data_IF_987132387509
#
_entry.id   IF_987132387509
#
_cell.length_a   1.000
_cell.length_b   1.000
_cell.length_c   1.000
_cell.angle_alpha   90.00
_cell.angle_beta   90.00
_cell.angle_gamma   90.00
#
_symmetry.space_group_name_H-M   'P 1'
#
loop_
_entity.id
_entity.type
_entity.pdbx_description
1 polymer ?
#
# COMPACT_ATOMS: atom_id res chain seq x y z
N UNK A 1 21.72 -15.11 -2.72
CA UNK A 1 21.52 -14.67 -3.35
C UNK A 1 20.39 -14.05 -2.38
N UNK A 2 20.24 -12.95 -2.01
CA UNK A 2 18.86 -12.11 -1.25
C UNK A 2 17.84 -11.55 -1.64
N UNK A 3 16.76 -12.10 -1.85
CA UNK A 3 15.29 -12.02 -2.87
C UNK A 3 14.60 -10.98 -2.12
N UNK A 4 14.62 -9.76 -2.84
CA UNK A 4 13.81 -8.43 -2.24
C UNK A 4 12.21 -8.76 -2.58
N UNK A 5 11.71 -8.74 -2.26
CA UNK A 5 9.93 -8.53 -2.36
C UNK A 5 9.92 -7.32 -2.87
N UNK A 6 9.13 -7.39 -3.75
CA UNK A 6 8.88 -5.63 -4.12
C UNK A 6 7.53 -4.95 -4.16
N UNK A 7 7.04 -5.61 -2.71
CA UNK A 7 5.89 -5.02 -1.52
C UNK A 7 4.24 -5.34 -2.19
N UNK A 8 4.13 -5.84 -3.55
CA UNK A 8 3.03 -5.27 -4.74
C UNK A 8 2.65 -6.89 -4.86
N UNK A 9 2.82 -7.74 -4.38
CA UNK A 9 2.55 -9.34 -4.72
C UNK A 9 2.83 -9.88 -3.50
N UNK A 10 1.60 -10.59 -2.96
CA UNK A 10 1.77 -11.30 -1.51
C UNK A 10 2.14 -12.77 -1.65
N UNK A 11 3.21 -12.78 -0.84
CA UNK A 11 4.67 -14.01 -1.12
C UNK A 11 4.00 -15.29 -0.50
N UNK A 12 2.71 -15.12 0.37
CA UNK A 12 1.95 -16.20 0.44
C UNK A 12 1.95 -17.19 -0.31
N UNK A 13 1.53 -17.34 -1.63
CA UNK A 13 1.37 -18.02 -2.93
C UNK A 13 2.36 -18.73 -3.38
N UNK A 14 3.85 -18.81 -2.63
CA UNK A 14 4.96 -19.79 -3.43
C UNK A 14 4.67 -20.72 -2.97
N UNK A 15 3.87 -21.56 -2.35
CA UNK A 15 4.19 -22.96 -1.69
C UNK A 15 3.25 -23.77 -2.17
N UNK A 16 2.44 -23.81 -3.17
CA UNK A 16 1.21 -25.00 -3.20
C UNK A 16 1.70 -25.61 -4.47
N UNK A 17 2.84 -26.26 -5.28
CA UNK A 17 3.08 -27.00 -6.35
C UNK A 17 2.06 -27.75 -6.95
N UNK A 18 0.35 -27.88 -6.93
CA UNK A 18 -0.46 -28.88 -7.87
C UNK A 18 -1.85 -28.10 -7.27
N UNK A 19 -2.16 -27.32 -6.53
CA UNK A 19 -3.11 -26.33 -6.66
C UNK A 19 -3.68 -25.44 -7.23
N UNK A 20 -2.31 -24.93 -8.18
CA UNK A 20 -1.77 -23.81 -8.08
C UNK A 20 -2.64 -23.04 -9.36
N UNK A 21 -3.63 -23.44 -10.66
CA UNK A 21 -4.17 -22.87 -11.69
C UNK A 21 -5.17 -22.44 -10.34
N UNK A 22 -6.44 -23.05 -10.48
CA UNK A 22 -7.57 -22.52 -10.51
C UNK A 22 -7.36 -21.73 -8.62
N UNK A 23 -6.34 -21.86 -7.89
CA UNK A 23 -6.38 -21.31 -6.82
C UNK A 23 -5.55 -19.89 -7.28
N UNK A 24 -4.90 -20.31 -7.39
CA UNK A 24 -4.08 -18.90 -8.61
C UNK A 24 -4.53 -18.06 -9.11
N UNK A 25 -5.71 -18.37 -9.75
CA UNK A 25 -6.82 -17.65 -10.88
C UNK A 25 -7.62 -16.74 -9.80
N UNK A 26 -7.87 -17.39 -9.14
CA UNK A 26 -8.69 -16.88 -7.72
C UNK A 26 -8.14 -15.79 -7.31
N UNK A 27 -7.31 -16.34 -6.77
CA UNK A 27 -5.95 -14.77 -5.79
C UNK A 27 -5.85 -13.89 -6.86
N UNK A 28 -5.01 -13.98 -8.20
CA UNK A 28 -4.99 -12.98 -9.33
C UNK A 28 -6.65 -12.40 -9.38
N UNK A 29 -7.80 -12.78 -9.65
CA UNK A 29 -9.13 -12.34 -9.56
C UNK A 29 -9.50 -11.64 -8.61
N UNK A 30 -9.08 -11.97 -7.39
CA UNK A 30 -9.19 -11.19 -6.02
C UNK A 30 -8.39 -10.31 -6.06
N UNK A 31 -7.34 -10.25 -6.24
CA UNK A 31 -6.09 -9.22 -6.14
C UNK A 31 -6.71 -8.05 -7.35
N UNK A 32 -6.99 -8.56 -8.71
CA UNK A 32 -7.56 -7.53 -9.50
C UNK A 32 -8.59 -6.42 -8.98
N UNK A 33 -9.86 -7.46 -8.00
CA UNK A 33 -11.33 -6.89 -7.60
C UNK A 33 -10.54 -5.96 -6.83
N UNK A 34 -9.90 -6.22 -5.71
CA UNK A 34 -9.09 -5.36 -4.66
C UNK A 34 -8.36 -4.01 -4.97
N UNK A 35 -7.41 -4.68 -6.52
CA UNK A 35 -7.09 -3.28 -6.70
C UNK A 35 -7.79 -2.26 -7.80
N UNK A 36 -9.38 -2.95 -7.76
CA UNK A 36 -10.37 -1.85 -8.54
C UNK A 36 -10.65 -1.00 -7.77
N UNK A 37 -10.76 -1.10 -6.47
CA UNK A 37 -11.62 -0.70 -5.07
C UNK A 37 -10.30 0.31 -5.11
N UNK A 38 -9.52 0.16 -5.08
CA UNK A 38 -8.05 1.26 -4.94
C UNK A 38 -7.81 2.30 -6.16
N UNK A 39 -8.24 1.73 -7.30
CA UNK A 39 -8.50 2.83 -8.72
C UNK A 39 -9.72 3.68 -8.70
N UNK A 40 -11.02 2.98 -8.21
CA UNK A 40 -12.24 3.37 -7.93
C UNK A 40 -12.00 4.62 -6.64
N UNK A 41 -11.01 4.85 -6.02
CA UNK A 41 -11.07 5.82 -4.57
C UNK A 41 -10.94 7.16 -4.90
N UNK A 42 -12.18 8.09 -4.66
CA UNK A 42 -11.89 9.19 -4.80
C UNK A 42 -11.12 10.06 -4.32
N UNK A 43 -10.29 9.64 -3.45
CA UNK A 43 -9.02 10.49 -2.73
C UNK A 43 -7.91 10.04 -3.23
N UNK A 44 -7.29 11.11 -3.50
CA UNK A 44 -6.00 11.62 -4.14
C UNK A 44 -4.97 12.18 -3.06
N UNK A 45 -3.34 11.33 -2.78
CA UNK A 45 -2.37 12.34 -2.36
C UNK A 45 -1.63 13.20 -3.09
N UNK A 46 -1.26 14.07 -2.57
CA UNK A 46 -0.73 15.24 -2.75
C UNK A 46 0.87 14.64 -2.50
N UNK A 47 1.71 13.87 -3.40
CA UNK A 47 3.09 13.42 -3.54
C UNK A 47 4.09 15.26 -2.68
N UNK A 48 3.51 16.26 -3.60
CA UNK A 48 4.29 17.13 -2.84
C UNK A 48 3.80 17.50 -1.59
N UNK A 49 3.36 17.49 -0.75
CA UNK A 49 3.14 17.21 0.49
C UNK A 49 3.69 15.82 1.20
N UNK A 50 3.41 14.71 0.60
CA UNK A 50 3.22 13.48 1.25
C UNK A 50 4.85 13.13 1.62
N UNK A 51 5.38 13.54 1.06
CA UNK A 51 7.24 13.46 0.45
C UNK A 51 8.06 14.12 1.67
N UNK A 52 7.33 15.44 1.85
CA UNK A 52 8.17 16.36 2.73
C UNK A 52 7.70 15.74 4.05
N UNK A 53 6.41 15.46 4.05
CA UNK A 53 6.13 15.15 5.68
C UNK A 53 6.75 13.77 6.24
N UNK A 54 6.93 13.03 5.09
CA UNK A 54 7.58 10.97 5.13
C UNK A 54 9.07 11.35 5.52
N UNK A 55 9.33 12.50 5.12
CA UNK A 55 10.80 12.48 5.50
C UNK A 55 11.32 13.22 6.76
N UNK A 56 10.51 14.23 7.08
CA UNK A 56 10.12 15.02 8.10
C UNK A 56 10.23 13.84 9.52
N UNK A 57 8.96 12.80 9.39
CA UNK A 57 8.68 11.72 10.38
C UNK A 57 9.18 11.12 10.40
N UNK A 58 9.44 10.13 9.36
CA UNK A 58 10.65 9.01 9.47
C UNK A 58 11.76 9.01 8.64
N UNK A 59 12.22 10.36 8.04
CA UNK A 59 13.56 10.19 7.45
C UNK A 59 15.05 9.62 8.56
N UNK A 60 14.72 9.66 9.86
CA UNK A 60 15.56 8.69 10.66
C UNK A 60 15.40 7.26 11.00
N UNK A 61 14.64 6.33 10.14
CA UNK A 61 14.63 5.47 9.82
C UNK A 61 13.29 4.94 10.77
N UNK A 62 12.26 5.98 10.14
CA UNK A 62 10.48 5.48 11.00
C UNK A 62 10.47 4.50 9.64
N UNK A 63 9.00 3.82 9.99
CA UNK A 63 8.56 2.44 9.87
C UNK A 63 7.34 3.16 8.66
N UNK A 64 7.40 2.61 7.69
CA UNK A 64 6.82 3.03 6.25
C UNK A 64 4.83 2.82 6.55
N UNK A 65 4.85 1.67 7.72
CA UNK A 65 3.70 0.77 8.06
C UNK A 65 2.80 1.78 9.05
N UNK A 66 3.56 2.08 10.08
CA UNK A 66 3.15 3.37 11.13
C UNK A 66 3.10 4.68 10.37
N UNK A 67 3.76 5.08 9.45
CA UNK A 67 3.43 6.59 8.78
C UNK A 67 2.25 6.44 8.11
N UNK A 68 1.81 5.42 7.20
CA UNK A 68 0.46 5.08 6.11
C UNK A 68 -0.60 4.87 7.50
N UNK A 69 -0.90 4.36 8.01
CA UNK A 69 -1.75 3.84 8.57
C UNK A 69 -1.96 5.39 9.78
N UNK A 70 -1.11 5.85 10.13
CA UNK A 70 -1.28 7.43 10.91
C UNK A 70 -1.99 8.22 9.82
N UNK A 71 -1.42 8.59 8.38
CA UNK A 71 -1.33 9.27 8.04
C UNK A 71 -2.91 9.16 7.25
N UNK A 72 -3.04 8.01 7.07
CA UNK A 72 -4.75 7.49 6.51
C UNK A 72 -5.86 7.47 7.69
N UNK A 73 -5.05 7.77 8.47
CA UNK A 73 -6.03 7.88 10.13
C UNK A 73 -6.57 9.08 9.82
N UNK A 74 -5.55 10.34 10.10
CA UNK A 74 -5.85 11.52 10.14
C UNK A 74 -6.64 12.11 8.73
N UNK A 75 -6.08 11.66 8.03
CA UNK A 75 -7.43 11.55 6.78
C UNK A 75 -8.25 11.67 6.24
N UNK A 76 -8.70 10.45 6.59
CA UNK A 76 -9.92 9.95 7.13
C UNK A 76 -10.76 10.42 7.80
N UNK A 77 -10.30 10.95 9.05
CA UNK A 77 -11.13 11.99 9.95
C UNK A 77 -11.49 13.28 9.48
N UNK A 78 -10.48 13.92 8.12
CA UNK A 78 -10.41 15.30 7.85
C UNK A 78 -11.54 15.19 6.98
N UNK A 79 -11.42 14.22 6.43
CA UNK A 79 -12.40 14.34 4.85
C UNK A 79 -13.82 13.35 4.96
N UNK A 80 -14.27 12.85 6.58
CA UNK A 80 -15.61 12.87 6.74
C UNK A 80 -15.61 10.78 6.46
N UNK A 81 -14.72 10.34 6.10
CA UNK A 81 -14.86 8.68 5.72
C UNK A 81 -14.34 8.04 6.60
N UNK A 82 -14.06 8.27 8.15
CA UNK A 82 -13.11 7.51 8.75
C UNK A 82 -13.93 6.17 9.20
N UNK A 83 -15.39 5.73 9.10
CA UNK A 83 -16.21 4.90 9.50
C UNK A 83 -15.89 3.77 8.40
N UNK A 84 -15.23 4.75 7.04
CA UNK A 84 -15.12 3.55 6.28
C UNK A 84 -14.07 3.03 5.70
N UNK A 85 -14.19 1.91 6.35
CA UNK A 85 -12.78 0.37 6.55
C UNK A 85 -12.28 0.35 5.03
N UNK A 86 -13.12 -0.09 4.17
CA UNK A 86 -12.54 -0.16 3.18
C UNK A 86 -12.30 1.05 2.31
N UNK A 87 -12.12 2.02 2.03
CA UNK A 87 -11.32 3.46 1.86
C UNK A 87 -10.44 3.43 2.50
N UNK A 88 -10.04 3.36 3.69
CA UNK A 88 -9.03 3.33 4.56
C UNK A 88 -7.60 2.24 4.16
N UNK A 89 -8.31 1.38 3.80
CA UNK A 89 -7.41 -0.19 3.62
C UNK A 89 -7.14 -0.09 2.31
N UNK A 90 -7.89 0.66 1.59
CA UNK A 90 -7.87 1.18 0.09
C UNK A 90 -6.33 2.33 0.00
N UNK A 91 -6.67 3.17 0.70
CA UNK A 91 -5.92 4.39 0.67
C UNK A 91 -4.14 4.19 1.59
N UNK A 92 -4.35 3.18 2.35
CA UNK A 92 -3.08 2.52 2.79
C UNK A 92 -2.35 1.77 1.78
N UNK A 93 -2.64 0.64 1.33
CA UNK A 93 -2.09 0.19 0.46
C UNK A 93 -1.74 0.80 -0.62
N UNK A 94 -1.90 1.66 -1.31
CA UNK A 94 -1.93 2.80 -2.43
C UNK A 94 -0.53 3.41 -1.76
N UNK A 95 -0.87 4.01 -0.38
CA UNK A 95 0.23 4.72 -0.44
C UNK A 95 1.52 4.40 0.35
N UNK A 96 1.35 2.89 0.71
CA UNK A 96 2.34 1.84 1.09
C UNK A 96 2.95 1.40 -0.23
N UNK A 97 2.39 1.36 -1.45
CA UNK A 97 2.92 0.87 -2.66
C UNK A 97 3.64 1.33 -2.84
N UNK A 98 3.49 2.85 -3.29
CA UNK A 98 4.40 4.04 -3.91
C UNK A 98 5.19 4.45 -3.07
N UNK A 99 5.18 4.63 -1.59
CA UNK A 99 6.94 4.72 -0.85
C UNK A 99 7.69 3.89 -0.58
N UNK A 100 6.76 2.82 -0.19
CA UNK A 100 7.93 1.25 -1.15
C UNK A 100 8.26 1.56 -2.54
N UNK A 101 7.99 2.17 -3.62
CA UNK A 101 8.42 1.97 -4.72
C UNK A 101 9.68 3.13 -4.54
N UNK A 102 9.23 4.04 -4.50
CA UNK A 102 9.90 5.20 -3.73
C UNK A 102 11.00 5.33 -3.46
N UNK A 103 11.24 4.52 -2.11
CA UNK A 103 12.29 4.08 -1.50
C UNK A 103 13.07 3.16 -2.17
N UNK A 104 12.79 2.21 -3.13
CA UNK A 104 13.61 1.43 -4.24
C UNK A 104 14.16 2.06 -5.08
N UNK A 105 13.87 2.98 -5.35
CA UNK A 105 14.42 4.08 -6.24
C UNK A 105 15.52 5.05 -5.36
N UNK A 106 15.28 5.01 -4.15
CA UNK A 106 16.52 5.84 -3.41
C UNK A 106 15.94 7.62 -3.63
N UNK A 107 14.21 7.63 -3.77
CA UNK A 107 13.80 9.20 -3.60
C UNK A 107 13.13 9.37 -3.05
N UNK A 108 13.37 8.38 -1.82
CA UNK A 108 13.17 8.75 0.13
C UNK A 108 13.97 7.78 0.65
N UNK A 109 14.55 7.95 2.03
CA UNK A 109 15.33 7.18 2.82
C UNK A 109 14.60 5.93 3.46
#
# INVERSE_FOLDING_TARGET
MKHYTNGTKFSFIRTFGSLEKSLGETLKELSEVLYGVVEANPYFFDWDEIIPLYNQLCGQGGDIDEFCSSHVTGYSLFNGFSADDVQKEAMYLRLRSELYAKRSKGEIK
#
